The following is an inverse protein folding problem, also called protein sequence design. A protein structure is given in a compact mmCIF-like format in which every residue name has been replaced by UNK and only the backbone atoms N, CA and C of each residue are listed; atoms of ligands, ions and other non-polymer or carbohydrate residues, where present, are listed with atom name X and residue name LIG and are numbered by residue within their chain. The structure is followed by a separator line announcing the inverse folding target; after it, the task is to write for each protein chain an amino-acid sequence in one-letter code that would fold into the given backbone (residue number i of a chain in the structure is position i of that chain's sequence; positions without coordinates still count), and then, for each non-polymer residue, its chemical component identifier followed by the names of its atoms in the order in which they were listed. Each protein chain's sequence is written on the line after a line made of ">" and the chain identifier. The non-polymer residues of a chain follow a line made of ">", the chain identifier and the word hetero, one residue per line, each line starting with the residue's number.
data_IF_337004263824
#
_entry.id   IF_337004263824
#
_cell.length_a   1.000
_cell.length_b   1.000
_cell.length_c   1.000
_cell.angle_alpha   90.00
_cell.angle_beta   90.00
_cell.angle_gamma   90.00
#
_symmetry.space_group_name_H-M   'P 1'
#
loop_
_entity.id
_entity.type
_entity.pdbx_description
1 polymer ?
#
# COMPACT_ATOMS: atom_id res chain seq x y z
N UNK A 1 2.05 -5.24 -18.29
CA UNK A 1 0.58 -6.15 -17.45
C UNK A 1 -0.68 -5.33 -17.48
N UNK A 2 -1.97 -5.86 -17.52
CA UNK A 2 -3.37 -5.08 -17.89
C UNK A 2 -4.15 -5.62 -16.61
N UNK A 3 -4.98 -5.03 -16.16
CA UNK A 3 -6.49 -5.54 -15.30
C UNK A 3 -7.43 -5.23 -15.88
N UNK A 4 -8.83 -5.86 -15.76
CA UNK A 4 -10.21 -6.24 -15.76
C UNK A 4 -10.97 -5.46 -15.03
N UNK A 5 -11.50 -4.54 -15.62
CA UNK A 5 -12.25 -3.76 -14.70
C UNK A 5 -13.91 -4.62 -15.42
N UNK A 6 -15.05 -4.63 -14.68
CA UNK A 6 -16.35 -4.99 -14.73
C UNK A 6 -16.90 -4.68 -13.80
N UNK A 7 -18.07 -3.09 -14.79
CA UNK A 7 -18.64 -2.17 -14.47
C UNK A 7 -20.10 -3.14 -14.30
N UNK A 8 -20.59 -3.27 -13.17
CA UNK A 8 -21.81 -4.05 -12.66
C UNK A 8 -23.44 -3.54 -13.47
N UNK A 9 -23.11 -2.40 -13.69
CA UNK A 9 -24.57 -1.42 -13.95
C UNK A 9 -24.73 -1.92 -15.84
N UNK A 10 -23.79 -1.69 -16.54
CA UNK A 10 -23.51 -1.62 -17.51
C UNK A 10 -23.31 -3.37 -18.17
N UNK A 11 -23.14 -4.44 -17.47
CA UNK A 11 -22.32 -5.41 -17.51
C UNK A 11 -21.09 -5.34 -18.73
N UNK A 12 -20.35 -4.36 -18.24
CA UNK A 12 -19.21 -4.31 -19.40
C UNK A 12 -17.90 -4.55 -18.75
N UNK A 13 -16.86 -5.65 -19.64
CA UNK A 13 -15.70 -5.22 -19.23
C UNK A 13 -14.53 -4.61 -20.23
N UNK A 14 -13.67 -3.69 -19.02
CA UNK A 14 -12.61 -2.97 -20.13
C UNK A 14 -11.43 -3.49 -19.49
N UNK A 15 -10.67 -3.39 -20.34
CA UNK A 15 -9.30 -3.81 -20.11
C UNK A 15 -8.24 -2.06 -19.69
N UNK A 16 -7.58 -2.46 -18.50
CA UNK A 16 -6.99 -1.44 -17.90
C UNK A 16 -5.55 -1.26 -18.63
N UNK A 17 -4.64 -0.39 -18.32
CA UNK A 17 -3.41 -0.77 -18.40
C UNK A 17 -2.75 -0.58 -17.07
N UNK A 18 -1.61 -0.95 -16.43
CA UNK A 18 -1.31 -0.79 -15.02
C UNK A 18 -0.32 0.26 -15.40
N UNK A 19 0.41 0.77 -14.39
CA UNK A 19 1.69 1.51 -14.05
C UNK A 19 2.31 0.70 -14.83
N UNK A 20 3.69 1.93 -15.52
CA UNK A 20 5.01 1.81 -16.38
C UNK A 20 5.99 0.77 -15.35
N UNK A 21 6.56 -0.23 -15.67
CA UNK A 21 7.37 -0.56 -14.63
C UNK A 21 7.34 -1.94 -13.65
N UNK A 22 5.74 -2.03 -13.86
CA UNK A 22 5.72 -3.15 -13.15
C UNK A 22 6.12 -4.39 -13.80
N UNK A 23 7.53 -5.44 -12.60
CA UNK A 23 8.24 -6.09 -13.38
C UNK A 23 7.88 -7.31 -12.38
N UNK A 24 7.00 -7.48 -11.34
CA UNK A 24 6.27 -8.13 -10.72
C UNK A 24 5.07 -8.89 -10.59
N UNK A 25 3.91 -9.47 -10.29
CA UNK A 25 2.89 -9.81 -10.61
C UNK A 25 2.50 -8.88 -9.11
N UNK A 26 1.28 -7.66 -9.37
CA UNK A 26 1.54 -6.48 -7.97
C UNK A 26 -0.09 -7.23 -8.15
N UNK A 27 -0.42 -6.67 -6.24
CA UNK A 27 -1.80 -6.59 -5.84
C UNK A 27 -2.21 -5.63 -6.30
N UNK A 28 -3.82 -5.51 -6.32
CA UNK A 28 -4.82 -4.18 -6.09
C UNK A 28 -5.57 -4.64 -4.84
N UNK A 29 -6.27 -3.46 -4.72
CA UNK A 29 -6.76 -2.95 -3.18
C UNK A 29 -7.58 -0.93 -3.94
N UNK A 30 -8.74 -2.03 -3.07
CA UNK A 30 -9.36 -0.22 -3.11
C UNK A 30 -9.07 0.45 -1.54
N UNK A 31 -8.81 1.30 -1.42
CA UNK A 31 -8.64 1.85 0.17
C UNK A 31 -9.14 3.09 -0.28
N UNK A 32 -10.03 3.74 0.60
CA UNK A 32 -10.61 4.83 0.34
C UNK A 32 -11.07 4.75 -0.80
N UNK A 33 -11.34 5.74 -1.59
CA UNK A 33 -11.97 6.01 -3.10
C UNK A 33 -10.86 5.79 -4.24
N UNK A 34 -9.28 4.95 -3.88
CA UNK A 34 -8.45 5.23 -4.75
C UNK A 34 -7.86 3.73 -5.23
N UNK A 35 -7.68 3.34 -6.06
CA UNK A 35 -7.33 1.82 -6.19
C UNK A 35 -5.67 2.01 -6.32
N UNK A 36 -5.30 1.23 -5.61
CA UNK A 36 -4.03 1.20 -5.27
C UNK A 36 -3.63 0.00 -6.15
N UNK A 37 -2.16 0.23 -6.65
CA UNK A 37 -1.38 -1.07 -7.36
C UNK A 37 -0.26 -1.18 -6.06
N UNK A 38 0.47 -2.17 -5.51
CA UNK A 38 1.36 -2.25 -5.24
C UNK A 38 1.92 -3.59 -4.92
N UNK A 39 3.80 -3.92 -5.10
CA UNK A 39 4.34 -4.74 -5.21
C UNK A 39 5.88 -5.38 -4.57
N UNK A 40 6.42 -6.08 -4.64
CA UNK A 40 7.44 -5.96 -3.88
C UNK A 40 8.40 -6.27 -5.17
N UNK A 41 9.10 -5.11 -5.28
CA UNK A 41 10.28 -5.14 -6.34
C UNK A 41 11.43 -5.58 -6.01
N UNK A 42 11.69 -6.87 -6.50
CA UNK A 42 12.96 -7.71 -6.57
C UNK A 42 13.18 -7.62 -5.20
N UNK A 43 12.00 -7.56 -3.93
CA UNK A 43 12.15 -8.20 -2.73
C UNK A 43 13.09 -7.48 -1.96
N UNK A 44 13.29 -6.38 -2.45
CA UNK A 44 14.86 -5.27 -1.65
C UNK A 44 13.47 -4.26 -1.45
N UNK A 45 11.80 -3.74 -2.68
CA UNK A 45 11.76 -2.47 -2.28
C UNK A 45 9.65 -2.76 -2.14
N UNK A 46 9.30 -1.65 -1.39
CA UNK A 46 8.27 -1.64 -1.39
C UNK A 46 7.47 -0.80 -2.39
N UNK A 47 7.04 -1.16 -3.70
CA UNK A 47 6.20 0.11 -4.31
C UNK A 47 4.77 0.42 -4.69
N UNK A 48 4.27 1.70 -4.58
CA UNK A 48 2.89 1.76 -4.31
C UNK A 48 2.62 2.72 -5.24
N UNK A 49 1.80 2.30 -6.35
CA UNK A 49 1.19 3.31 -7.13
C UNK A 49 -0.55 3.64 -6.66
N UNK A 50 -0.98 4.91 -7.30
CA UNK A 50 -2.37 5.35 -6.98
C UNK A 50 -2.96 5.88 -7.81
N UNK A 51 -4.31 5.42 -8.55
CA UNK A 51 -4.91 5.99 -9.28
C UNK A 51 -5.55 6.88 -9.29
N UNK A 52 -5.38 8.28 -9.47
CA UNK A 52 -5.88 9.38 -8.81
C UNK A 52 -7.86 9.64 -9.36
N UNK A 53 -7.88 9.22 -10.73
CA UNK A 53 -9.37 8.91 -11.26
C UNK A 53 -9.23 7.37 -12.05
N UNK A 54 -10.43 6.88 -11.27
CA UNK A 54 -10.89 5.76 -11.50
C UNK A 54 -10.98 5.59 -13.47
N UNK A 55 -10.44 4.27 -13.62
CA UNK A 55 -10.64 4.20 -15.63
C UNK A 55 -9.47 4.95 -16.38
N UNK A 56 -8.73 6.34 -15.92
CA UNK A 56 -7.58 7.02 -16.71
C UNK A 56 -6.40 6.03 -16.08
N UNK A 57 -6.01 5.61 -17.07
CA UNK A 57 -5.12 4.94 -17.33
C UNK A 57 -3.66 5.88 -16.62
N UNK A 58 -3.58 7.18 -17.31
CA UNK A 58 -2.89 8.21 -16.74
C UNK A 58 -2.96 9.05 -15.72
N UNK A 59 -3.62 8.52 -14.91
CA UNK A 59 -4.30 8.76 -13.81
C UNK A 59 -3.38 8.06 -12.16
N UNK A 60 -2.42 7.09 -12.73
CA UNK A 60 -1.62 6.09 -11.84
C UNK A 60 -0.42 7.32 -11.52
N UNK A 61 -0.25 7.41 -10.10
CA UNK A 61 0.67 8.08 -9.90
C UNK A 61 1.61 7.30 -9.08
N UNK A 62 2.69 7.62 -9.45
CA UNK A 62 3.80 6.43 -8.15
C UNK A 62 3.68 7.45 -6.38
N UNK A 63 2.94 6.95 -5.15
CA UNK A 63 2.76 6.69 -3.45
C UNK A 63 3.86 6.74 -3.32
N UNK A 64 4.58 5.76 -3.25
CA UNK A 64 6.05 5.10 -2.73
C UNK A 64 6.56 3.85 -3.66
N UNK A 65 7.77 4.44 -3.19
CA UNK A 65 8.61 3.71 -3.62
C UNK A 65 9.96 3.40 -2.70
N UNK A 66 10.59 2.64 -1.35
CA UNK A 66 10.89 2.90 -0.53
C UNK A 66 11.64 1.08 -0.09
N UNK A 67 12.87 1.31 0.50
CA UNK A 67 13.86 -0.09 0.20
C UNK A 67 13.37 -0.47 1.58
N UNK A 68 13.05 -1.87 1.74
CA UNK A 68 13.11 -3.02 2.95
C UNK A 68 13.97 -2.27 4.06
N UNK A 69 15.30 -2.28 3.94
CA UNK A 69 16.16 -1.76 4.54
C UNK A 69 15.67 -0.35 5.13
N UNK A 70 15.37 0.75 4.62
CA UNK A 70 14.90 1.82 4.83
C UNK A 70 13.62 1.52 6.16
N UNK A 71 12.46 1.03 5.63
CA UNK A 71 11.41 -0.09 6.63
C UNK A 71 11.50 -0.52 7.68
N UNK A 72 13.44 -0.46 7.87
CA UNK A 72 13.78 -1.83 8.99
C UNK A 72 13.35 -2.98 9.12
N UNK A 73 13.69 -3.95 8.04
CA UNK A 73 12.70 -5.06 7.08
C UNK A 73 13.92 -5.48 7.76
N UNK A 74 15.01 -6.79 8.12
CA UNK A 74 16.06 -7.29 7.93
C UNK A 74 16.22 -8.52 7.73
N UNK A 75 15.07 -9.27 8.21
CA UNK A 75 15.38 -10.54 7.70
C UNK A 75 14.96 -11.40 6.63
N UNK A 76 15.14 -12.85 6.70
CA UNK A 76 15.31 -13.49 5.22
C UNK A 76 13.69 -13.31 4.31
N UNK A 77 13.75 -12.80 3.18
CA UNK A 77 12.69 -12.77 2.86
C UNK A 77 11.87 -13.92 2.03
N UNK A 78 10.76 -14.83 2.27
CA UNK A 78 10.66 -15.66 1.95
C UNK A 78 9.18 -16.04 1.50
N UNK A 79 8.36 -15.09 1.73
CA UNK A 79 7.01 -14.77 1.36
C UNK A 79 7.06 -14.11 -0.01
N UNK A 80 6.42 -14.47 -0.86
CA UNK A 80 5.97 -14.01 -2.62
C UNK A 80 5.09 -12.14 -2.10
N UNK A 81 4.25 -12.06 -1.20
CA UNK A 81 3.47 -10.57 -0.52
C UNK A 81 4.10 -10.64 0.31
N UNK A 82 4.95 -9.47 1.06
CA UNK A 82 5.67 -8.90 1.67
C UNK A 82 5.01 -7.89 3.03
N UNK A 83 5.06 -6.90 2.43
CA UNK A 83 3.80 -5.46 2.89
C UNK A 83 2.62 -5.10 1.98
N UNK A 84 1.84 -5.08 2.62
CA UNK A 84 0.64 -4.96 2.48
C UNK A 84 0.24 -3.27 2.66
N UNK A 85 -0.43 -2.59 1.57
CA UNK A 85 -0.89 -1.44 2.48
C UNK A 85 -2.54 -1.73 3.39
N UNK A 86 -2.63 -1.13 4.32
CA UNK A 86 -4.02 -1.19 5.16
C UNK A 86 -3.94 0.21 5.19
N UNK A 87 -3.88 1.17 5.19
CA UNK A 87 -4.43 2.26 5.41
C UNK A 87 -3.55 3.62 4.85
N UNK A 88 -4.44 4.78 4.53
CA UNK A 88 -3.12 6.35 4.17
C UNK A 88 -3.85 7.21 4.94
N UNK A 89 -3.22 8.04 5.36
CA UNK A 89 -3.50 9.17 6.03
C UNK A 89 -4.50 10.68 4.80
N UNK A 90 -5.30 11.53 5.00
CA UNK A 90 -6.06 12.42 4.49
C UNK A 90 -4.91 12.96 3.68
N UNK A 91 -3.81 13.75 4.03
CA UNK A 91 -2.69 14.31 3.23
C UNK A 91 -1.61 13.32 2.47
N UNK A 92 -1.97 11.88 2.64
CA UNK A 92 -1.09 10.93 2.45
C UNK A 92 -0.17 10.86 2.75
N UNK A 93 0.54 11.33 3.66
CA UNK A 93 1.97 11.49 3.76
C UNK A 93 2.37 10.31 4.87
N UNK A 94 1.74 9.48 5.97
CA UNK A 94 1.38 8.30 6.88
C UNK A 94 0.68 7.29 6.21
N UNK A 95 1.32 6.31 5.77
CA UNK A 95 0.91 4.91 5.56
C UNK A 95 1.27 4.37 6.80
N UNK A 96 0.00 3.18 6.87
CA UNK A 96 0.35 2.07 7.59
C UNK A 96 0.31 0.75 7.05
N UNK A 97 1.50 0.08 6.94
CA UNK A 97 1.76 -1.27 6.23
C UNK A 97 1.57 -2.17 7.01
N UNK A 98 0.99 -3.47 6.80
CA UNK A 98 1.31 -4.58 7.63
C UNK A 98 2.69 -5.80 6.96
N UNK A 99 3.13 -6.24 7.97
CA UNK A 99 4.50 -6.98 7.60
C UNK A 99 3.98 -8.28 7.68
N UNK A 100 3.64 -9.16 6.69
CA UNK A 100 2.74 -10.32 6.46
C UNK A 100 3.77 -11.73 6.59
N UNK A 101 5.10 -11.10 6.70
CA UNK A 101 5.94 -12.32 7.14
C UNK A 101 6.08 -12.92 8.69
N UNK A 102 6.11 -11.33 8.99
CA UNK A 102 6.68 -11.41 10.30
C UNK A 102 5.30 -10.85 11.27
N UNK A 103 4.08 -10.41 10.55
CA UNK A 103 2.97 -10.04 11.14
C UNK A 103 2.81 -8.82 12.43
N UNK A 104 3.95 -7.90 12.38
CA UNK A 104 4.02 -6.80 13.05
C UNK A 104 3.59 -5.43 11.53
N UNK A 105 2.66 -4.58 12.51
CA UNK A 105 2.28 -2.90 11.46
C UNK A 105 3.84 -2.33 11.68
N UNK A 106 3.54 -1.86 10.42
CA UNK A 106 4.60 -0.01 10.38
C UNK A 106 3.78 0.99 9.97
N UNK A 107 3.73 2.09 10.59
CA UNK A 107 3.65 3.31 10.45
C UNK A 107 4.72 4.20 9.65
N UNK A 108 4.79 4.17 8.37
CA UNK A 108 5.49 5.03 7.73
C UNK A 108 5.36 6.91 7.53
N UNK A 109 5.91 7.62 7.86
CA UNK A 109 5.51 8.92 7.51
C UNK A 109 6.50 9.15 6.73
N UNK A 110 6.15 10.37 5.37
CA UNK A 110 6.58 10.30 4.50
C UNK A 110 7.74 12.17 4.95
N UNK A 111 6.64 12.80 5.64
CA UNK A 111 6.92 14.10 5.48
C UNK A 111 8.51 14.38 6.51
N UNK A 112 8.55 13.08 7.50
CA UNK A 112 9.71 13.44 8.55
C UNK A 112 10.62 12.02 8.06
N UNK A 113 10.15 11.30 7.47
CA UNK A 113 10.83 9.90 7.23
C UNK A 113 10.80 9.02 8.31
N UNK A 114 10.23 8.90 9.26
CA UNK A 114 9.98 7.78 10.37
C UNK A 114 9.33 6.72 10.32
N UNK A 115 9.83 5.86 10.83
CA UNK A 115 9.09 4.82 10.66
C UNK A 115 8.81 4.15 11.94
N UNK A 116 7.94 3.82 12.63
CA UNK A 116 7.65 2.98 13.53
C UNK A 116 7.40 1.79 13.11
N UNK A 117 7.26 0.88 14.22
CA UNK A 117 7.22 -1.12 14.54
C UNK A 117 6.61 -1.09 15.55
N UNK A 118 5.20 -1.79 15.13
CA UNK A 118 4.00 -2.57 16.10
C UNK A 118 3.87 -3.80 16.46
N UNK A 119 4.08 -4.41 16.66
CA UNK A 119 3.80 -5.84 16.94
C UNK A 119 2.34 -5.90 17.51
N UNK A 120 1.53 -7.27 16.45
CA UNK A 120 0.24 -7.66 17.03
C UNK A 120 -0.31 -7.90 18.46
N UNK A 121 0.75 -8.00 19.05
CA UNK A 121 0.57 -8.15 20.64
C UNK A 121 0.28 -6.70 21.40
N UNK A 122 0.90 -5.54 20.60
CA UNK A 122 0.58 -4.60 21.18
C UNK A 122 -0.62 -3.29 20.97
N UNK A 123 -1.52 -4.31 20.31
CA UNK A 123 -2.52 -3.42 19.68
C UNK A 123 -3.09 -2.35 20.46
N UNK A 124 -2.58 -2.08 22.28
CA UNK A 124 -3.34 -0.98 22.35
C UNK A 124 -2.44 0.25 22.09
N UNK A 125 -0.96 0.16 22.10
CA UNK A 125 0.11 1.72 22.01
C UNK A 125 -0.21 2.18 20.66
N UNK A 126 -0.71 0.99 19.80
CA UNK A 126 -0.98 1.28 18.01
C UNK A 126 -2.53 1.95 17.91
N UNK A 127 -3.37 1.50 18.64
CA UNK A 127 -4.73 1.93 19.11
C UNK A 127 -4.79 3.49 18.99
N UNK A 128 -3.81 3.95 20.24
CA UNK A 128 -3.60 4.83 20.87
C UNK A 128 -2.52 6.10 19.48
N UNK A 129 -1.54 5.32 19.16
CA UNK A 129 -0.90 6.06 17.97
C UNK A 129 -1.31 6.35 16.60
N UNK A 130 -2.50 5.22 16.62
CA UNK A 130 -2.63 5.12 14.63
C UNK A 130 -3.86 6.00 14.22
N UNK A 131 -4.75 6.07 15.23
CA UNK A 131 -6.45 7.14 15.03
C UNK A 131 -5.57 8.81 14.75
N UNK A 132 -4.73 9.53 15.61
CA UNK A 132 -4.20 10.51 15.40
C UNK A 132 -3.92 11.01 13.65
N UNK A 133 -3.43 10.02 12.84
CA UNK A 133 -2.75 10.24 11.09
C UNK A 133 -3.75 9.68 11.11
N UNK A 134 -4.89 9.47 10.84
CA UNK A 134 -6.18 8.46 9.96
C UNK A 134 -7.25 8.54 10.23
N UNK A 135 -7.52 9.92 11.78
CA UNK A 135 -9.27 9.26 11.46
C UNK A 135 -10.25 11.05 10.82
N UNK A 136 -11.42 10.74 10.27
CA UNK A 136 -12.21 10.25 11.02
C UNK A 136 -12.66 8.62 10.42
N UNK A 137 -11.56 8.35 9.43
CA UNK A 137 -12.39 6.90 8.64
C UNK A 137 -11.53 5.77 9.35
N UNK A 138 -11.81 5.54 11.11
CA UNK A 138 -11.63 4.54 11.66
C UNK A 138 -12.94 3.93 12.11
N UNK A 139 -13.94 3.42 11.60
CA UNK A 139 -14.94 2.02 11.60
C UNK A 139 -15.48 1.82 9.89
#
# INVERSE_FOLDING_TARGET
>A
MEYLSFDMKNETCTYMSMPSHVDTEPNLRVLKDYLFLYYDHMKTYFVVWLMREYGVDKSWTQLLNISYEHLQIHEPIHRKELCTSLCMSEDEDVLLLKNQEFGYYIVYNKKDNRVNHFDEDHLYSFLEYVPSFFLPYWI
#
